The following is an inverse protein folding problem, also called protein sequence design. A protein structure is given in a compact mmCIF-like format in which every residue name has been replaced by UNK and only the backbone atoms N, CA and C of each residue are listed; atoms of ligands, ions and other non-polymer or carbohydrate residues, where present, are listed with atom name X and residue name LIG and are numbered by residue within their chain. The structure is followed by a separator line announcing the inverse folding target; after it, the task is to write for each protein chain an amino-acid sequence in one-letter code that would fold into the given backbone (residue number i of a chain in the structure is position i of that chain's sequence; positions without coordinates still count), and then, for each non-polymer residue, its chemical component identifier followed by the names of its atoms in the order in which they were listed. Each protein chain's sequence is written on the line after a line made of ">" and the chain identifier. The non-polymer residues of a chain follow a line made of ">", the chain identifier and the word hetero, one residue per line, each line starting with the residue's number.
data_IF_746191986776
#
_entry.id   IF_746191986776
#
_cell.length_a   1.000
_cell.length_b   1.000
_cell.length_c   1.000
_cell.angle_alpha   90.00
_cell.angle_beta   90.00
_cell.angle_gamma   90.00
#
_symmetry.space_group_name_H-M   'P 1'
#
loop_
_entity.id
_entity.type
_entity.pdbx_description
1 polymer ?
#
# COMPACT_ATOMS: atom_id res chain seq x y z
N UNK A 1 5.42 -5.86 3.34
CA UNK A 1 4.39 -4.97 3.68
C UNK A 1 4.29 -4.18 4.78
N UNK A 2 3.32 -5.18 5.93
CA UNK A 2 3.10 -4.85 7.02
C UNK A 2 4.54 -4.38 8.06
N UNK A 3 5.74 -5.45 7.90
CA UNK A 3 6.94 -4.92 8.31
C UNK A 3 7.57 -3.51 8.39
N UNK A 4 7.01 -3.01 6.68
CA UNK A 4 7.41 -1.84 6.73
C UNK A 4 6.69 -0.78 7.14
N UNK A 5 5.68 -0.64 7.46
CA UNK A 5 4.92 -0.59 8.01
C UNK A 5 5.30 -0.05 9.33
N UNK A 6 5.25 -0.90 10.05
CA UNK A 6 5.97 -1.37 11.51
C UNK A 6 7.14 -0.59 11.75
N UNK A 7 8.00 -0.31 10.93
CA UNK A 7 9.24 -0.01 11.03
C UNK A 7 8.77 1.88 10.92
N UNK A 8 8.18 2.30 10.63
CA UNK A 8 8.14 3.32 10.25
C UNK A 8 6.67 3.90 11.38
N UNK A 9 6.55 2.96 12.29
CA UNK A 9 5.70 3.59 13.21
C UNK A 9 4.27 4.08 13.31
N UNK A 10 3.65 3.75 12.27
CA UNK A 10 2.15 4.07 12.15
C UNK A 10 1.55 2.94 11.96
N UNK A 11 0.24 3.28 12.83
CA UNK A 11 -0.30 1.83 12.88
C UNK A 11 -0.88 1.42 11.92
N UNK A 12 -1.73 0.42 11.73
CA UNK A 12 -2.33 -0.43 10.63
C UNK A 12 -3.51 -1.16 11.26
N UNK A 13 -4.22 -1.51 10.38
CA UNK A 13 -5.25 -2.35 10.67
C UNK A 13 -5.40 -3.40 9.60
N UNK A 14 -5.78 -5.02 9.66
CA UNK A 14 -5.65 -5.88 8.24
C UNK A 14 -7.18 -6.59 7.92
N UNK A 15 -7.36 -6.20 6.84
CA UNK A 15 -9.18 -6.82 6.87
C UNK A 15 -8.53 -8.09 5.80
N UNK A 16 -9.54 -9.05 5.81
CA UNK A 16 -9.53 -10.11 4.74
C UNK A 16 -10.81 -10.09 4.05
N UNK A 17 -10.46 -9.98 2.59
CA UNK A 17 -12.23 -9.95 1.97
C UNK A 17 -12.18 -11.23 1.08
N UNK A 18 -13.10 -11.96 0.81
CA UNK A 18 -13.17 -12.97 0.06
C UNK A 18 -13.55 -12.86 -1.34
N UNK A 19 -12.78 -11.35 -1.46
CA UNK A 19 -13.48 -11.30 -3.09
C UNK A 19 -11.58 -11.02 -3.52
N UNK A 20 -11.53 -11.32 -5.14
CA UNK A 20 -10.65 -11.42 -5.96
C UNK A 20 -10.47 -10.22 -7.13
N UNK A 21 -10.74 -9.25 -6.09
CA UNK A 21 -10.07 -7.76 -7.04
C UNK A 21 -8.99 -7.25 -7.00
N UNK A 22 -8.59 -6.88 -8.06
CA UNK A 22 -6.92 -6.32 -7.68
C UNK A 22 -6.61 -5.70 -7.15
N UNK A 23 -5.04 -5.19 -6.46
CA UNK A 23 -4.75 -4.34 -5.42
C UNK A 23 -4.86 -3.18 -5.77
N UNK A 24 -5.30 -2.62 -6.65
CA UNK A 24 -5.48 -1.40 -7.76
C UNK A 24 -6.92 -0.71 -7.00
N UNK A 25 -7.94 -1.64 -6.82
CA UNK A 25 -9.27 -1.62 -6.94
C UNK A 25 -9.38 -1.13 -5.02
N UNK A 26 -8.76 -2.99 -4.54
CA UNK A 26 -8.51 -2.41 -2.99
C UNK A 26 -7.96 -1.80 -2.22
N UNK A 27 -6.99 -1.10 -3.16
CA UNK A 27 -6.32 0.14 -1.93
C UNK A 27 -7.04 1.47 -1.89
N UNK A 28 -8.07 1.99 -3.17
CA UNK A 28 -9.08 2.93 -2.52
C UNK A 28 -9.92 2.69 -2.09
N UNK A 29 -10.63 1.65 -1.65
CA UNK A 29 -11.42 0.82 -0.63
C UNK A 29 -11.01 1.05 0.36
N UNK A 30 -9.83 0.36 0.70
CA UNK A 30 -9.02 0.60 2.14
C UNK A 30 -9.23 2.34 2.49
N UNK A 31 -8.12 3.07 1.43
CA UNK A 31 -8.46 4.50 1.67
C UNK A 31 -9.09 5.24 2.38
N UNK A 32 -10.33 4.76 1.82
CA UNK A 32 -11.46 5.74 2.16
C UNK A 32 -12.03 4.74 3.37
N UNK A 33 -11.45 3.62 4.07
CA UNK A 33 -12.27 3.74 5.26
C UNK A 33 -10.98 3.61 6.74
N UNK A 34 -9.73 4.40 5.87
CA UNK A 34 -8.50 4.12 6.65
C UNK A 34 -9.06 6.23 7.25
N UNK A 35 -9.10 6.06 8.91
CA UNK A 35 -8.64 7.73 9.36
C UNK A 35 -7.58 8.42 9.52
N UNK A 36 -6.71 7.26 8.54
CA UNK A 36 -5.33 7.71 8.18
C UNK A 36 -5.55 8.62 6.89
N UNK A 37 -6.35 8.25 5.65
CA UNK A 37 -6.48 8.64 4.45
C UNK A 37 -5.60 7.48 3.87
N UNK A 38 -4.90 6.67 3.80
CA UNK A 38 -4.03 6.10 3.26
C UNK A 38 -4.33 4.41 3.51
N UNK A 39 -4.68 3.79 1.76
CA UNK A 39 -4.99 1.94 2.03
C UNK A 39 -3.82 1.67 1.53
N UNK A 40 -4.10 0.34 1.56
CA UNK A 40 -3.23 -0.41 1.40
C UNK A 40 -3.98 -2.03 0.81
N UNK A 41 -3.84 -1.70 -1.05
CA UNK A 41 -4.93 -3.40 -1.19
C UNK A 41 -3.71 -4.15 -2.06
N UNK A 42 -4.26 -5.57 -1.36
CA UNK A 42 -3.22 -7.17 -1.91
C UNK A 42 -4.21 -7.58 -3.22
N UNK A 43 -3.57 -8.42 -4.25
CA UNK A 43 -4.49 -9.06 -4.69
C UNK A 43 -4.00 -10.94 -4.41
N UNK A 44 -4.69 -11.82 -5.19
CA UNK A 44 -4.53 -13.03 -5.20
C UNK A 44 -3.46 -13.28 -5.67
N UNK A 45 -2.25 -12.63 -6.36
CA UNK A 45 -1.13 -12.76 -7.19
C UNK A 45 -0.17 -12.07 -6.00
N UNK A 46 -0.74 -11.74 -4.94
CA UNK A 46 0.48 -10.93 -4.41
C UNK A 46 1.00 -9.40 -4.62
N UNK A 47 0.77 -8.69 -5.71
CA UNK A 47 1.19 -7.64 -5.15
C UNK A 47 -0.02 -6.32 -4.70
N UNK A 48 1.06 -5.46 -4.70
CA UNK A 48 0.73 -4.54 -3.53
C UNK A 48 0.23 -2.77 -3.94
N UNK A 49 -0.90 -2.51 -3.75
CA UNK A 49 -1.40 -1.26 -4.33
C UNK A 49 -1.38 -0.16 -2.95
N UNK A 50 -0.54 0.99 -3.33
CA UNK A 50 -0.34 2.13 -1.80
C UNK A 50 -1.51 2.87 -2.71
N UNK A 51 -2.57 3.37 -1.97
CA UNK A 51 -3.22 4.45 -2.58
C UNK A 51 -3.79 5.48 -0.92
N UNK A 52 -3.98 7.15 -1.45
CA UNK A 52 -4.37 8.27 -0.81
C UNK A 52 -5.67 8.52 -1.23
N UNK A 53 -6.73 8.95 -0.20
CA UNK A 53 -7.81 9.33 -0.70
C UNK A 53 -8.40 10.45 -1.68
N UNK A 54 -6.75 11.46 -1.01
CA UNK A 54 -6.80 12.91 -2.13
C UNK A 54 -6.18 12.43 -3.37
N UNK A 55 -5.97 11.34 -4.16
CA UNK A 55 -5.64 10.60 -5.35
C UNK A 55 -6.99 10.13 -6.01
N UNK A 56 -7.22 10.71 -7.07
CA UNK A 56 -8.31 10.07 -8.04
C UNK A 56 -8.27 8.94 -8.42
N UNK A 57 -6.85 8.39 -9.08
CA UNK A 57 -6.05 7.75 -9.80
C UNK A 57 -4.97 6.89 -8.73
N UNK A 58 -5.09 5.97 -8.67
CA UNK A 58 -4.09 4.98 -8.72
C UNK A 58 -2.68 5.57 -9.08
N UNK A 59 -1.55 5.43 -8.44
CA UNK A 59 -0.06 6.14 -9.08
C UNK A 59 0.64 4.67 -9.48
N UNK A 60 1.46 4.42 -10.42
CA UNK A 60 2.09 3.29 -11.01
C UNK A 60 3.04 3.13 -10.47
N UNK A 61 3.70 4.22 -9.77
CA UNK A 61 5.23 4.38 -8.32
C UNK A 61 4.75 3.71 -7.18
N UNK A 62 3.49 3.41 -6.74
CA UNK A 62 2.71 2.94 -5.95
C UNK A 62 2.31 1.35 -5.99
N UNK A 63 2.95 0.41 -6.93
CA UNK A 63 2.42 -0.62 -7.19
C UNK A 63 3.64 -1.49 -7.28
N UNK A 64 3.45 -2.50 -6.48
CA UNK A 64 4.63 -3.92 -7.08
C UNK A 64 4.65 -4.71 -8.11
N UNK A 65 5.42 -5.50 -8.57
CA UNK A 65 5.46 -6.76 -9.44
C UNK A 65 4.58 -7.73 -8.28
N UNK A 66 3.94 -8.67 -8.87
CA UNK A 66 3.49 -9.55 -8.11
C UNK A 66 4.56 -10.74 -7.70
N UNK A 67 4.11 -10.75 -6.37
CA UNK A 67 4.58 -11.73 -5.25
C UNK A 67 6.26 -10.84 -4.81
N UNK A 68 7.09 -9.56 -5.00
CA UNK A 68 8.16 -8.91 -5.40
C UNK A 68 7.83 -8.51 -3.48
N UNK A 69 8.87 -9.13 -3.05
CA UNK A 69 8.85 -9.59 -1.16
C UNK A 69 9.44 -7.58 -1.20
N UNK A 70 10.28 -8.03 -1.71
CA UNK A 70 11.23 -6.77 -1.39
C UNK A 70 10.53 -5.01 -1.55
N UNK A 71 9.81 -4.84 -2.67
CA UNK A 71 9.07 -4.02 -3.15
C UNK A 71 7.62 -3.79 -2.54
N UNK A 72 7.19 -4.94 -1.82
CA UNK A 72 5.78 -4.84 -1.21
C UNK A 72 6.00 -3.87 0.68
N UNK A 73 7.69 -4.67 1.08
CA UNK A 73 8.55 -4.14 2.30
C UNK A 73 8.35 -2.51 2.23
N UNK A 74 9.16 -2.11 0.77
CA UNK A 74 9.38 -0.66 0.49
C UNK A 74 8.00 -0.34 0.01
N UNK A 75 6.83 -0.59 -0.37
CA UNK A 75 5.34 0.19 -0.56
C UNK A 75 4.72 0.19 0.91
N UNK A 76 5.15 -0.70 1.73
CA UNK A 76 4.43 -0.48 3.48
C UNK A 76 5.15 0.24 4.37
N UNK A 77 6.73 1.03 3.88
CA UNK A 77 7.41 1.86 4.49
C UNK A 77 6.71 3.51 3.56
N UNK A 78 6.43 3.30 2.50
CA UNK A 78 5.82 4.47 1.45
C UNK A 78 4.12 5.01 2.06
N UNK A 79 3.39 3.90 2.55
CA UNK A 79 2.40 4.00 3.18
C UNK A 79 2.38 4.81 4.37
N UNK A 80 3.41 4.33 5.37
CA UNK A 80 3.68 4.88 6.56
C UNK A 80 3.99 6.44 6.09
N UNK A 81 4.81 6.60 5.49
CA UNK A 81 5.81 7.95 5.15
C UNK A 81 4.77 8.90 4.64
N UNK A 82 3.91 8.44 3.60
CA UNK A 82 2.63 9.07 3.08
C UNK A 82 2.24 9.78 4.71
N UNK A 83 1.78 8.65 5.17
CA UNK A 83 0.98 9.18 6.80
C UNK A 83 1.79 10.51 7.64
N UNK A 84 2.72 10.54 8.00
CA UNK A 84 3.45 11.42 8.51
C UNK A 84 4.30 12.19 7.80
N UNK A 85 4.04 12.51 6.28
CA UNK A 85 4.66 13.28 5.57
C UNK A 85 6.00 13.44 5.36
N UNK A 86 6.86 12.28 4.95
CA UNK A 86 8.13 12.31 4.82
C UNK A 86 8.17 11.82 3.22
N UNK A 87 9.77 11.89 2.40
CA UNK A 87 10.04 11.53 1.42
C UNK A 87 9.74 10.02 1.07
N UNK A 88 9.58 9.36 -0.19
CA UNK A 88 9.36 8.49 -0.37
C UNK A 88 10.13 7.63 -0.60
N UNK A 89 10.45 6.70 0.36
CA UNK A 89 11.41 5.49 -0.31
C UNK A 89 11.52 4.68 -2.04
N UNK A 90 12.68 4.89 -2.52
CA UNK A 90 12.76 4.25 -3.90
C UNK A 90 12.32 2.93 -3.92
N UNK A 91 11.58 2.36 -4.81
CA UNK A 91 11.57 1.34 -5.09
C UNK A 91 12.51 0.29 -6.04
N UNK A 92 13.70 -0.12 -5.91
CA UNK A 92 14.31 -1.08 -6.51
C UNK A 92 13.61 -1.97 -7.29
N UNK A 93 13.22 -1.21 -8.49
CA UNK A 93 12.90 -2.05 -10.02
C UNK A 93 14.03 -3.02 -10.07
N UNK A 94 13.73 -4.75 -11.05
CA UNK A 94 14.69 -4.80 -11.87
C UNK A 94 14.72 -4.16 -13.08
#
# INVERSE_FOLDING_TARGET
>A
MLAGIEEEGVPYTVERVADHRPATEFAPLAAARSPLGVGVGVDSLGRVCVHLDKLATVVAELISPPGDRAAARALGHNAARIVVGLPLKALDRP
#
